data_IF_527228799133
#
_entry.id   IF_527228799133
#
_cell.length_a   1.000
_cell.length_b   1.000
_cell.length_c   1.000
_cell.angle_alpha   90.00
_cell.angle_beta   90.00
_cell.angle_gamma   90.00
#
_symmetry.space_group_name_H-M   'P 1'
#
loop_
_entity.id
_entity.type
_entity.pdbx_description
1 polymer ?
#
# COMPACT_ATOMS: atom_id res chain seq x y z
N UNK A 1 -15.03 -16.69 66.76
CA UNK A 1 -15.36 -15.80 66.02
C UNK A 1 -14.53 -14.74 65.57
N UNK A 2 -13.75 -14.35 65.73
CA UNK A 2 -12.51 -13.65 65.27
C UNK A 2 -11.94 -14.47 63.88
N UNK A 3 -11.36 -15.51 63.89
CA UNK A 3 -10.77 -16.36 63.00
C UNK A 3 -11.22 -16.94 62.05
N UNK A 4 -12.85 -16.68 61.93
CA UNK A 4 -14.01 -17.01 61.29
C UNK A 4 -14.17 -16.24 60.32
N UNK A 5 -14.00 -15.04 60.59
CA UNK A 5 -14.08 -12.95 60.13
C UNK A 5 -13.06 -13.01 59.35
N UNK A 6 -12.06 -13.41 59.49
CA UNK A 6 -10.58 -13.59 58.51
C UNK A 6 -10.79 -13.90 57.41
N UNK A 7 -11.15 -15.58 57.30
CA UNK A 7 -11.45 -16.36 56.53
C UNK A 7 -12.42 -16.20 55.64
N UNK A 8 -13.43 -15.68 55.64
CA UNK A 8 -14.83 -15.08 55.20
C UNK A 8 -14.15 -13.63 54.52
N UNK A 9 -13.17 -13.16 55.26
CA UNK A 9 -12.28 -11.79 53.95
C UNK A 9 -11.87 -12.22 53.10
N UNK A 10 -10.94 -13.27 53.25
CA UNK A 10 -10.13 -13.97 52.02
C UNK A 10 -10.51 -14.59 51.38
N UNK A 11 -11.83 -14.75 51.12
CA UNK A 11 -12.57 -15.54 50.22
C UNK A 11 -13.16 -14.64 48.85
N UNK A 12 -13.30 -13.43 49.35
CA UNK A 12 -13.98 -12.00 48.60
C UNK A 12 -12.87 -11.64 47.74
N UNK A 13 -11.72 -11.92 47.74
CA UNK A 13 -10.85 -11.31 46.55
C UNK A 13 -10.16 -11.91 45.99
N UNK A 14 -10.73 -13.31 45.65
CA UNK A 14 -10.33 -14.23 44.46
C UNK A 14 -11.88 -14.16 43.28
N UNK A 15 -13.39 -13.10 43.21
CA UNK A 15 -13.68 -12.78 42.43
C UNK A 15 -13.60 -11.56 41.73
N UNK A 16 -12.37 -10.77 41.84
CA UNK A 16 -12.71 -9.33 41.37
C UNK A 16 -12.05 -9.47 39.31
N UNK A 17 -11.42 -10.64 39.03
CA UNK A 17 -11.03 -11.42 37.58
C UNK A 17 -12.17 -11.66 36.62
N UNK A 18 -12.57 -10.45 36.13
CA UNK A 18 -14.06 -11.21 34.61
C UNK A 18 -13.21 -10.42 34.49
N UNK A 19 -12.64 -11.10 33.30
CA UNK A 19 -11.85 -10.41 31.61
C UNK A 19 -13.19 -9.38 31.24
N UNK A 20 -12.99 -8.04 31.26
CA UNK A 20 -14.04 -7.15 30.36
C UNK A 20 -13.97 -7.68 29.44
N UNK A 21 -14.93 -8.04 28.52
CA UNK A 21 -15.53 -8.31 27.45
C UNK A 21 -15.76 -6.96 27.04
N UNK A 22 -14.31 -6.46 26.28
CA UNK A 22 -14.19 -5.00 25.72
C UNK A 22 -15.06 -5.52 23.97
N UNK A 23 -15.82 -4.61 23.91
CA UNK A 23 -16.98 -4.75 23.25
C UNK A 23 -15.71 -4.44 21.39
N UNK A 24 -15.42 -5.82 20.84
CA UNK A 24 -14.59 -5.45 19.67
C UNK A 24 -15.29 -4.74 18.90
N UNK A 25 -15.01 -3.39 18.96
CA UNK A 25 -15.35 -2.66 17.55
C UNK A 25 -14.84 -3.18 16.79
N UNK A 26 -16.10 -4.04 15.97
CA UNK A 26 -15.10 -3.77 14.41
C UNK A 26 -14.49 -2.40 13.87
N UNK A 27 -13.27 -2.69 13.92
CA UNK A 27 -12.58 -2.12 12.84
C UNK A 27 -12.78 -1.80 11.62
N UNK A 28 -14.01 -1.25 11.46
CA UNK A 28 -14.14 -0.65 9.76
C UNK A 28 -12.46 -0.37 9.26
N UNK A 29 -11.99 -1.68 8.97
CA UNK A 29 -10.78 -1.02 8.49
C UNK A 29 -10.04 -0.38 7.39
N UNK A 30 -10.08 1.02 8.33
CA UNK A 30 -9.40 1.98 7.18
C UNK A 30 -8.24 2.22 6.99
N UNK A 31 -7.89 1.78 6.16
CA UNK A 31 -6.14 2.36 5.31
C UNK A 31 -5.74 3.62 6.18
N UNK A 32 -4.16 3.16 6.92
CA UNK A 32 -3.64 4.51 7.70
C UNK A 32 -2.26 4.78 6.88
N UNK A 33 -2.18 5.81 6.86
CA UNK A 33 -0.83 6.25 6.63
C UNK A 33 0.15 5.66 6.71
N UNK A 34 0.42 5.00 8.39
CA UNK A 34 1.30 4.18 8.49
C UNK A 34 1.42 2.77 8.67
N UNK A 35 0.03 1.83 8.32
CA UNK A 35 -0.02 0.90 8.29
C UNK A 35 0.57 0.59 6.53
N UNK A 36 0.42 1.50 5.85
CA UNK A 36 1.24 0.99 4.46
C UNK A 36 2.48 1.48 3.96
N UNK A 37 2.79 1.89 5.21
CA UNK A 37 4.56 1.47 5.15
C UNK A 37 5.15 0.48 4.84
N UNK A 38 6.29 0.66 3.86
CA UNK A 38 7.04 -0.46 3.63
C UNK A 38 7.57 -0.53 2.11
N UNK A 39 7.97 -1.77 1.98
CA UNK A 39 8.50 -2.14 0.23
C UNK A 39 7.53 -2.75 -0.49
N UNK A 40 6.94 -2.47 -1.53
CA UNK A 40 6.02 -3.43 -1.98
C UNK A 40 6.64 -4.21 -3.18
N UNK A 41 6.63 -5.43 -3.93
CA UNK A 41 7.06 -5.64 -5.14
C UNK A 41 5.50 -5.75 -6.08
N UNK A 42 6.04 -5.45 -7.00
CA UNK A 42 4.74 -5.26 -8.31
C UNK A 42 4.69 -6.70 -8.29
N UNK A 43 3.43 -7.19 -8.40
CA UNK A 43 3.64 -8.50 -9.20
C UNK A 43 2.66 -9.02 -10.57
N UNK A 44 1.97 -7.75 -10.88
CA UNK A 44 0.80 -7.23 -11.91
C UNK A 44 0.38 -5.87 -12.14
N UNK A 45 0.48 -5.70 -13.09
CA UNK A 45 0.26 -4.37 -13.61
C UNK A 45 -1.16 -4.61 -14.89
N UNK A 46 -1.95 -4.17 -15.14
CA UNK A 46 -2.71 -3.91 -15.98
C UNK A 46 -3.24 -2.33 -16.90
N UNK A 47 -3.05 -2.08 -17.88
CA UNK A 47 -3.53 -1.01 -18.50
C UNK A 47 -4.64 -1.44 -19.28
N UNK A 48 -6.24 -0.65 -18.90
CA UNK A 48 -7.36 -0.97 -19.52
C UNK A 48 -7.70 0.36 -20.01
N UNK A 49 -7.94 0.28 -21.61
CA UNK A 49 -7.97 1.59 -22.69
C UNK A 49 -9.21 0.88 -23.32
N UNK A 50 -10.40 2.22 -23.14
CA UNK A 50 -12.00 1.65 -23.72
C UNK A 50 -12.55 0.45 -23.76
N UNK A 51 -11.85 -0.65 -22.66
CA UNK A 51 -12.42 -1.72 -22.47
C UNK A 51 -11.40 -3.07 -22.86
N UNK A 52 -10.68 -2.18 -23.56
CA UNK A 52 -9.03 -3.16 -23.93
C UNK A 52 -8.32 -3.18 -22.81
N UNK A 53 -8.16 -4.67 -22.46
CA UNK A 53 -7.26 -4.80 -21.54
C UNK A 53 -5.92 -5.41 -21.61
N UNK A 54 -4.78 -4.73 -21.26
CA UNK A 54 -2.87 -5.32 -21.69
C UNK A 54 -2.34 -5.57 -20.19
N UNK A 55 -2.22 -6.49 -20.29
CA UNK A 55 -0.89 -6.97 -18.92
C UNK A 55 0.69 -6.44 -19.58
N UNK A 56 0.83 -5.00 -18.57
CA UNK A 56 2.27 -4.94 -18.87
C UNK A 56 3.34 -5.06 -17.72
N UNK A 57 2.70 -6.20 -16.96
CA UNK A 57 3.68 -6.49 -16.28
C UNK A 57 3.14 -7.95 -15.68
N UNK A 58 3.89 -9.53 -15.29
CA UNK A 58 5.09 -8.82 -15.76
C UNK A 58 6.41 -9.07 -16.50
N UNK A 59 7.95 -8.58 -16.63
CA UNK A 59 8.46 -8.18 -17.95
C UNK A 59 9.30 -9.60 -17.64
N UNK A 60 10.02 -10.36 -18.56
CA UNK A 60 11.37 -11.13 -18.38
C UNK A 60 12.11 -10.25 -18.06
N UNK A 61 13.63 -10.60 -16.94
CA UNK A 61 14.39 -10.19 -16.50
C UNK A 61 14.13 -8.32 -16.07
N UNK A 62 13.22 -8.13 -15.74
CA UNK A 62 12.92 -6.84 -14.73
C UNK A 62 11.91 -7.31 -13.34
N UNK A 63 12.52 -6.38 -12.46
CA UNK A 63 11.13 -5.94 -11.27
C UNK A 63 11.48 -5.19 -10.89
N UNK A 64 9.96 -4.66 -10.06
CA UNK A 64 9.77 -3.17 -9.69
C UNK A 64 9.18 -3.23 -8.19
N UNK A 65 9.45 -2.17 -8.01
CA UNK A 65 9.06 -2.09 -6.45
C UNK A 65 8.57 -0.91 -5.81
N UNK A 66 7.78 -0.61 -4.94
CA UNK A 66 7.30 0.78 -4.70
C UNK A 66 7.41 0.58 -3.26
N UNK A 67 7.67 1.83 -2.56
CA UNK A 67 8.00 2.05 -1.12
C UNK A 67 7.10 3.25 -0.84
N UNK A 68 6.55 3.33 0.52
CA UNK A 68 5.96 4.24 0.96
C UNK A 68 6.42 4.46 3.09
N UNK A 69 6.69 5.65 2.99
CA UNK A 69 7.41 6.05 4.20
C UNK A 69 6.37 7.46 4.46
N UNK A 70 5.53 7.44 5.67
CA UNK A 70 4.61 8.47 5.76
C UNK A 70 3.57 9.37 5.30
N UNK A 71 4.53 10.23 4.48
CA UNK A 71 3.77 10.57 3.90
C UNK A 71 4.06 10.82 2.35
N UNK A 72 5.44 10.18 1.76
CA UNK A 72 6.32 10.06 0.66
C UNK A 72 5.57 8.60 0.27
N UNK A 73 6.12 8.53 -1.57
CA UNK A 73 6.03 7.09 -2.13
C UNK A 73 7.43 7.37 -2.89
N UNK A 74 8.07 6.35 -3.26
CA UNK A 74 8.99 6.13 -4.40
C UNK A 74 8.61 5.31 -5.09
N UNK A 75 9.28 4.71 -6.40
CA UNK A 75 9.05 3.33 -7.24
C UNK A 75 10.13 3.23 -7.97
N UNK A 76 10.88 2.34 -8.02
CA UNK A 76 12.04 1.82 -8.42
C UNK A 76 11.71 0.73 -9.32
N UNK A 77 12.07 0.56 -11.20
CA UNK A 77 11.91 -0.49 -11.89
C UNK A 77 13.47 -0.91 -12.51
N UNK A 78 14.28 -1.86 -12.71
CA UNK A 78 15.57 -2.08 -13.04
C UNK A 78 15.35 -3.83 -13.57
N UNK A 79 16.35 -3.35 -14.51
CA UNK A 79 16.88 -4.63 -15.06
C UNK A 79 17.66 -5.92 -14.03
N UNK A 80 17.33 -7.14 -14.23
CA UNK A 80 18.41 -8.30 -13.44
C UNK A 80 19.36 -8.18 -13.88
N UNK A 81 19.75 -7.91 -14.50
CA UNK A 81 21.18 -7.56 -15.28
C UNK A 81 22.22 -6.61 -15.02
N UNK A 82 21.82 -5.91 -14.12
CA UNK A 82 22.76 -4.39 -13.35
C UNK A 82 23.20 -3.61 -15.01
N UNK A 83 22.13 -3.47 -15.75
CA UNK A 83 22.75 -3.42 -16.92
C UNK A 83 23.48 -3.02 -18.19
N UNK A 84 24.08 -4.63 -17.93
CA UNK A 84 24.68 -5.31 -18.79
C UNK A 84 24.39 -6.07 -19.82
N UNK A 85 22.98 -5.94 -19.83
CA UNK A 85 22.29 -6.85 -20.79
C UNK A 85 22.10 -5.70 -22.31
N UNK A 86 21.39 -6.52 -23.03
CA UNK A 86 20.85 -6.04 -24.45
C UNK A 86 19.75 -4.72 -24.32
N UNK A 87 19.41 -4.78 -23.45
CA UNK A 87 17.90 -3.49 -22.79
C UNK A 87 18.52 -3.30 -21.98
N UNK A 88 19.34 -2.47 -20.85
CA UNK A 88 19.40 -1.90 -19.94
C UNK A 88 18.25 -0.87 -19.44
N UNK A 89 17.52 -1.28 -18.17
CA UNK A 89 16.26 -0.51 -17.52
C UNK A 89 16.64 0.05 -16.62
N UNK A 90 16.60 0.82 -16.58
CA UNK A 90 16.49 1.79 -14.94
C UNK A 90 15.57 2.83 -15.16
N UNK A 91 14.06 2.86 -14.32
CA UNK A 91 12.91 3.87 -14.17
C UNK A 91 12.82 4.40 -13.00
N UNK A 92 11.94 5.19 -12.47
CA UNK A 92 12.58 5.48 -10.92
C UNK A 92 11.37 7.19 -10.91
N UNK A 93 10.87 7.03 -10.06
CA UNK A 93 10.39 8.08 -9.37
C UNK A 93 9.48 8.26 -8.04
N UNK A 94 9.32 8.95 -7.79
CA UNK A 94 8.82 9.84 -6.34
C UNK A 94 8.18 10.87 -5.87
N UNK A 95 7.50 11.16 -4.50
CA UNK A 95 6.54 12.35 -4.16
C UNK A 95 5.97 11.95 -2.82
N UNK A 96 4.86 12.89 -2.99
CA UNK A 96 4.12 12.53 -1.85
C UNK A 96 2.82 12.06 -2.27
N UNK A 97 1.93 11.61 -0.59
CA UNK A 97 0.71 11.42 -1.13
C UNK A 97 -0.15 11.46 0.07
N UNK A 98 -1.25 11.59 -0.05
CA UNK A 98 -2.23 11.09 0.99
C UNK A 98 -3.52 10.37 0.63
N UNK A 99 -4.06 9.54 2.26
CA UNK A 99 -4.34 8.98 2.19
C UNK A 99 -5.31 9.15 3.24
N UNK A 100 -6.75 8.35 2.38
CA UNK A 100 -8.14 8.97 3.63
C UNK A 100 -9.08 7.37 3.01
N UNK A 101 -8.91 6.59 3.79
CA UNK A 101 -9.76 5.32 3.91
C UNK A 101 -8.86 4.85 2.68
N UNK A 102 -10.14 4.61 1.47
CA UNK A 102 -9.45 3.31 0.45
C UNK A 102 -8.65 4.71 -0.64
N UNK A 103 -8.96 6.11 -0.55
CA UNK A 103 -8.55 7.11 -1.63
C UNK A 103 -7.62 7.83 -1.59
N UNK A 104 -6.37 7.43 -2.25
CA UNK A 104 -4.84 7.81 -2.05
C UNK A 104 -4.54 8.38 -3.76
N UNK A 105 -4.00 9.34 -2.92
CA UNK A 105 -3.81 10.49 -4.07
C UNK A 105 -2.25 10.93 -4.19
N UNK A 106 -1.74 10.31 -5.22
CA UNK A 106 0.07 10.75 -5.32
C UNK A 106 0.35 12.23 -6.17
N UNK A 107 1.19 13.40 -5.64
CA UNK A 107 1.70 14.20 -6.30
C UNK A 107 2.94 14.16 -6.75
N UNK A 108 2.92 13.52 -8.20
CA UNK A 108 4.61 12.95 -8.33
C UNK A 108 5.46 14.07 -8.64
N UNK A 109 6.36 14.13 -8.14
CA UNK A 109 7.75 15.38 -8.39
C UNK A 109 8.73 15.32 -8.88
N UNK A 110 9.45 13.81 -8.40
CA UNK A 110 10.37 13.54 -9.39
C UNK A 110 10.19 12.06 -10.17
N UNK A 111 10.40 12.04 -11.17
CA UNK A 111 10.25 11.12 -12.19
C UNK A 111 11.75 10.96 -13.45
N UNK A 112 11.91 9.48 -13.96
CA UNK A 112 12.89 8.95 -15.00
C UNK A 112 12.04 9.66 -16.31
N UNK A 113 10.49 9.78 -16.44
CA UNK A 113 9.92 10.38 -17.67
C UNK A 113 9.39 11.99 -17.32
N UNK A 114 10.22 12.48 -16.85
CA UNK A 114 10.19 14.31 -16.86
C UNK A 114 9.02 14.80 -17.32
N UNK A 115 7.81 14.36 -17.79
CA UNK A 115 6.92 15.34 -18.72
C UNK A 115 5.59 14.50 -17.97
N UNK A 116 5.86 13.60 -16.66
CA UNK A 116 4.51 12.96 -15.47
C UNK A 116 4.79 14.23 -14.49
N UNK A 117 5.85 14.64 -14.50
CA UNK A 117 6.24 15.19 -13.00
C UNK A 117 5.33 16.62 -12.99
N UNK A 118 5.04 17.12 -11.63
CA UNK A 118 4.15 17.74 -11.19
C UNK A 118 2.78 17.36 -11.27
N UNK A 119 1.95 16.12 -11.09
CA UNK A 119 0.93 15.86 -12.05
C UNK A 119 0.09 15.04 -10.83
N UNK A 120 -0.95 15.26 -10.71
CA UNK A 120 -1.54 13.89 -9.31
C UNK A 120 -2.36 12.68 -10.18
N UNK A 121 -2.26 11.91 -9.39
CA UNK A 121 -2.90 10.72 -9.89
C UNK A 121 -3.48 10.37 -8.24
N UNK A 122 -4.74 10.02 -9.11
CA UNK A 122 -5.74 9.52 -8.22
C UNK A 122 -6.37 8.09 -7.89
N UNK A 123 -6.26 7.51 -6.80
CA UNK A 123 -6.17 5.60 -6.62
C UNK A 123 -7.23 5.24 -5.77
N UNK A 124 -8.06 4.06 -5.54
CA UNK A 124 -8.10 3.26 -4.66
C UNK A 124 -7.32 2.70 -4.31
N UNK A 125 -6.97 2.10 -3.14
CA UNK A 125 -6.59 0.82 -2.53
C UNK A 125 -7.46 0.01 -1.95
N UNK A 126 -7.04 -1.24 -2.33
CA UNK A 126 -7.41 -2.40 -1.39
C UNK A 126 -6.38 -3.23 -0.73
N UNK A 127 -6.31 -3.37 0.30
CA UNK A 127 -5.21 -4.43 1.12
C UNK A 127 -6.03 -5.48 1.79
N UNK A 128 -5.64 -6.45 1.02
CA UNK A 128 -5.87 -7.80 2.14
C UNK A 128 -4.19 -8.56 2.46
N UNK A 129 -3.69 -8.60 3.61
CA UNK A 129 -3.31 -9.35 4.67
C UNK A 129 -1.69 -8.48 3.34
N UNK A 130 -0.49 -9.02 3.20
CA UNK A 130 0.26 -8.75 2.86
C UNK A 130 0.32 -8.41 1.29
N UNK A 131 -1.05 -8.43 0.59
CA UNK A 131 -1.62 -7.89 -0.81
C UNK A 131 -1.30 -6.68 -1.15
N UNK A 132 -1.50 -5.66 -1.43
CA UNK A 132 -2.00 -4.07 -1.98
C UNK A 132 -2.29 -4.26 -3.46
N UNK A 133 -3.67 -3.71 -3.31
CA UNK A 133 -4.42 -3.62 -5.01
C UNK A 133 -4.16 -2.14 -4.63
N UNK A 134 -3.15 -1.80 -6.33
CA UNK A 134 -3.84 -0.03 -6.24
C UNK A 134 -4.31 0.09 -8.19
N UNK A 135 -5.72 0.93 -7.62
CA UNK A 135 -6.43 1.32 -8.90
C UNK A 135 -7.00 2.65 -9.61
N UNK A 136 -6.71 3.26 -10.71
CA UNK A 136 -7.00 4.46 -10.68
C UNK A 136 -6.63 5.31 -12.36
N UNK A 137 -7.29 5.87 -12.27
CA UNK A 137 -7.10 6.54 -14.08
C UNK A 137 -6.29 7.25 -13.94
N UNK A 138 -4.95 7.29 -14.80
CA UNK A 138 -3.61 8.07 -15.06
C UNK A 138 -4.27 9.12 -16.36
N UNK A 139 -4.36 10.67 -16.63
CA UNK A 139 -4.86 11.44 -17.53
C UNK A 139 -4.01 12.30 -17.42
N UNK A 140 -3.12 12.17 -18.45
CA UNK A 140 -2.29 13.81 -19.13
C UNK A 140 -2.57 14.25 -20.05
N UNK A 141 -3.45 15.44 -20.26
CA UNK A 141 -3.92 15.85 -21.74
C UNK A 141 -2.83 15.76 -22.34
N UNK A 142 -2.04 16.24 -22.24
CA UNK A 142 -0.65 16.96 -23.15
C UNK A 142 0.17 15.87 -23.54
N UNK A 143 -0.12 14.68 -23.28
CA UNK A 143 0.79 13.51 -23.43
C UNK A 143 -0.17 12.47 -24.09
N UNK A 144 -1.90 12.63 -24.06
CA UNK A 144 -2.57 11.99 -24.62
C UNK A 144 -2.64 10.70 -23.82
N UNK A 145 -2.34 10.88 -22.35
CA UNK A 145 -2.43 9.63 -22.00
C UNK A 145 -4.08 9.79 -21.62
N UNK A 146 -4.75 8.73 -21.47
CA UNK A 146 -6.39 8.33 -20.59
C UNK A 146 -6.53 7.17 -20.41
N UNK A 147 -5.81 6.26 -19.65
CA UNK A 147 -6.27 5.00 -19.22
C UNK A 147 -6.08 4.32 -17.95
N UNK A 148 -7.45 3.31 -17.81
CA UNK A 148 -6.99 2.61 -15.98
C UNK A 148 -6.01 2.05 -16.28
N UNK A 149 -5.01 1.97 -14.70
CA UNK A 149 -4.70 1.16 -14.69
C UNK A 149 -4.78 0.11 -13.56
N UNK A 150 -4.49 -0.69 -13.25
CA UNK A 150 -4.33 -1.70 -11.97
C UNK A 150 -3.36 -2.95 -11.48
N UNK A 151 -2.53 -2.42 -10.11
CA UNK A 151 -1.71 -2.76 -9.73
C UNK A 151 -1.59 -3.24 -8.64
N UNK A 152 -1.16 -5.18 -8.63
CA UNK A 152 -1.04 -5.30 -7.81
C UNK A 152 0.18 -5.79 -7.02
N UNK A 153 0.68 -5.69 -5.82
CA UNK A 153 1.72 -5.40 -5.09
C UNK A 153 1.54 -6.53 -3.96
N UNK A 154 2.88 -7.20 -3.54
CA UNK A 154 2.89 -7.65 -2.33
C UNK A 154 4.15 -7.53 -1.26
N UNK A 155 3.54 -7.13 -0.09
CA UNK A 155 4.56 -6.72 1.23
C UNK A 155 5.93 -7.71 0.93
N UNK A 156 7.16 -6.70 1.44
CA UNK A 156 8.04 -7.45 1.17
C UNK A 156 8.32 -7.66 2.93
N UNK A 157 9.16 -8.47 3.07
CA UNK A 157 9.29 -8.99 4.95
C UNK A 157 10.05 -7.06 5.29
#
# INVERSE_FOLDING_TARGET
MRSTLYLALLLLALMACQPAIRPTTVATDSLHAETLNGTYKLLSALIITKGDTQQTFPVANQEMVKLFNGTHFAFLKHDLTQGQGNNPVFEAGEGTFTLHNHHYTEHLVYCNYRAWENQDFSFTLTQQGDTLIQKGIEKIDSLQVDHEIVETYLKQP
#
